data_IF_054535779320
#
_entry.id   IF_054535779320
#
_cell.length_a   1.000
_cell.length_b   1.000
_cell.length_c   1.000
_cell.angle_alpha   90.00
_cell.angle_beta   90.00
_cell.angle_gamma   90.00
#
_symmetry.space_group_name_H-M   'P 1'
#
loop_
_entity.id
_entity.type
_entity.pdbx_description
1 polymer ?
#
# COMPACT_ATOMS: atom_id res chain seq x y z
N UNK A 1 -39.70 50.16 -54.68
CA UNK A 1 -39.95 50.59 -53.76
C UNK A 1 -40.13 50.20 -52.13
N UNK A 2 -39.22 49.56 -51.28
CA UNK A 2 -39.39 48.56 -50.37
C UNK A 2 -38.73 49.92 -49.00
N UNK A 3 -39.64 49.90 -47.94
CA UNK A 3 -38.97 50.61 -46.76
C UNK A 3 -38.70 48.84 -45.86
N UNK A 4 -37.17 49.27 -45.68
CA UNK A 4 -36.56 48.27 -45.02
C UNK A 4 -37.14 48.70 -43.01
N UNK A 5 -37.70 47.82 -42.07
CA UNK A 5 -37.69 48.17 -40.62
C UNK A 5 -35.89 48.26 -39.99
N UNK A 6 -35.62 48.77 -39.40
CA UNK A 6 -34.71 48.50 -38.24
C UNK A 6 -35.28 48.51 -37.15
N UNK A 7 -35.05 47.28 -35.94
CA UNK A 7 -35.09 46.97 -35.26
C UNK A 7 -33.98 47.85 -34.14
N UNK A 8 -34.29 48.10 -33.60
CA UNK A 8 -33.19 48.77 -32.36
C UNK A 8 -33.40 47.99 -31.01
N UNK A 9 -32.45 46.80 -30.74
CA UNK A 9 -32.61 46.30 -29.33
C UNK A 9 -32.02 47.63 -28.25
N UNK A 10 -33.00 47.67 -27.18
CA UNK A 10 -32.53 48.55 -26.16
C UNK A 10 -32.18 47.47 -24.77
N UNK A 11 -30.90 47.42 -24.69
CA UNK A 11 -30.23 46.71 -23.26
C UNK A 11 -30.27 47.47 -22.25
N UNK A 12 -31.22 46.96 -21.27
CA UNK A 12 -31.76 47.99 -19.94
C UNK A 12 -30.12 47.41 -18.81
N UNK A 13 -29.48 47.33 -18.59
CA UNK A 13 -28.48 47.60 -17.60
C UNK A 13 -29.12 47.86 -16.13
N UNK A 14 -29.70 46.77 -15.36
CA UNK A 14 -29.94 46.79 -13.84
C UNK A 14 -28.96 47.23 -13.00
N UNK A 15 -28.54 48.20 -12.46
CA UNK A 15 -27.36 48.21 -11.84
C UNK A 15 -28.36 47.18 -10.17
N UNK A 16 -28.03 46.40 -9.59
CA UNK A 16 -28.08 46.24 -7.99
C UNK A 16 -27.23 46.49 -7.15
N UNK A 17 -27.11 47.52 -6.53
CA UNK A 17 -26.65 47.51 -5.45
C UNK A 17 -26.61 47.00 -3.82
N UNK A 18 -25.74 46.06 -3.78
CA UNK A 18 -25.61 44.89 -2.71
C UNK A 18 -24.85 46.05 -1.27
N UNK A 19 -25.63 46.22 -0.52
CA UNK A 19 -25.09 46.77 1.01
C UNK A 19 -24.13 46.00 1.61
N UNK A 20 -22.66 46.34 1.43
CA UNK A 20 -21.63 45.61 2.23
C UNK A 20 -21.90 45.74 3.92
N UNK A 21 -22.47 44.07 4.46
CA UNK A 21 -22.32 44.44 5.74
C UNK A 21 -21.06 43.63 6.15
N UNK A 22 -20.28 44.25 7.67
CA UNK A 22 -18.81 43.81 7.35
C UNK A 22 -19.18 42.61 9.03
N UNK A 23 -18.77 41.09 8.59
CA UNK A 23 -18.81 40.63 10.01
C UNK A 23 -17.07 40.26 9.32
N UNK A 24 -16.38 40.32 10.68
CA UNK A 24 -15.07 39.58 10.77
C UNK A 24 -15.17 38.35 11.27
N UNK A 25 -14.26 37.16 10.16
CA UNK A 25 -14.26 35.68 10.03
C UNK A 25 -13.40 35.43 8.63
N UNK A 26 -12.32 35.77 9.31
CA UNK A 26 -11.03 35.25 8.29
C UNK A 26 -12.10 33.52 7.69
N UNK A 27 -12.11 33.66 5.97
CA UNK A 27 -12.40 32.97 5.43
C UNK A 27 -11.03 33.38 3.90
N UNK A 28 -10.65 32.52 3.34
CA UNK A 28 -9.87 32.96 1.98
C UNK A 28 -10.67 32.35 0.90
N UNK A 29 -12.19 32.56 0.85
CA UNK A 29 -13.01 32.44 -0.40
C UNK A 29 -12.59 33.54 -1.57
N UNK A 30 -11.78 32.89 -2.05
CA UNK A 30 -11.40 34.21 -3.85
C UNK A 30 -12.77 32.90 -4.18
N UNK A 31 -12.99 33.67 -6.05
CA UNK A 31 -13.84 33.18 -6.36
C UNK A 31 -13.51 31.50 -7.15
N UNK A 32 -14.22 30.69 -7.06
CA UNK A 32 -13.95 29.67 -7.21
C UNK A 32 -13.20 29.95 -9.28
N UNK A 33 -12.36 29.73 -9.00
CA UNK A 33 -11.82 29.64 -10.75
C UNK A 33 -11.55 27.94 -11.25
N UNK A 34 -12.18 27.67 -11.85
CA UNK A 34 -12.29 26.26 -12.04
C UNK A 34 -10.73 25.69 -12.62
N UNK A 35 -10.44 24.99 -11.66
CA UNK A 35 -8.97 24.30 -12.19
C UNK A 35 -9.08 23.46 -13.12
N UNK A 36 -8.06 23.79 -14.15
CA UNK A 36 -8.01 22.85 -15.58
C UNK A 36 -7.36 21.68 -15.44
N UNK A 37 -8.33 20.60 -15.50
CA UNK A 37 -7.71 19.60 -15.13
C UNK A 37 -6.34 19.13 -16.23
N UNK A 38 -5.48 18.66 -15.22
CA UNK A 38 -3.77 17.82 -16.06
C UNK A 38 -3.93 16.34 -16.22
N UNK A 39 -2.89 16.53 -16.82
CA UNK A 39 -2.73 14.55 -17.60
C UNK A 39 -2.66 14.01 -16.22
N UNK A 40 -1.78 14.50 -15.08
CA UNK A 40 -1.98 13.28 -14.32
C UNK A 40 -1.70 14.53 -12.94
N UNK A 41 -2.40 13.83 -11.35
CA UNK A 41 -2.17 14.16 -10.28
C UNK A 41 -1.89 12.70 -9.60
N UNK A 42 -0.10 13.45 -9.28
CA UNK A 42 0.77 12.37 -8.00
C UNK A 42 -0.05 12.64 -6.24
N UNK A 43 -0.69 11.42 -5.74
CA UNK A 43 -1.22 11.78 -4.22
C UNK A 43 -0.48 11.51 -3.61
N UNK A 44 0.07 11.60 -2.48
CA UNK A 44 0.93 10.94 -1.53
C UNK A 44 0.28 11.15 -0.20
N UNK A 45 -0.49 10.24 0.34
CA UNK A 45 -0.90 9.94 1.42
C UNK A 45 0.23 9.86 2.69
N UNK A 46 0.48 9.95 3.67
CA UNK A 46 1.09 9.74 5.04
C UNK A 46 0.00 10.02 6.44
N UNK A 47 -0.83 8.58 6.31
CA UNK A 47 -1.32 8.98 7.46
C UNK A 47 -1.16 9.14 8.65
N UNK A 48 -0.04 8.68 9.04
CA UNK A 48 0.88 8.03 10.13
C UNK A 48 1.85 9.19 10.23
N UNK A 49 1.59 9.22 11.70
CA UNK A 49 2.99 10.41 12.24
C UNK A 49 3.79 9.61 13.36
N UNK A 50 4.68 9.92 13.75
CA UNK A 50 5.48 9.68 15.22
C UNK A 50 6.78 8.62 14.83
N UNK A 51 6.56 7.55 14.42
CA UNK A 51 8.09 6.22 14.71
C UNK A 51 8.24 6.91 12.56
N UNK A 52 7.45 7.11 11.92
CA UNK A 52 8.08 7.37 10.35
C UNK A 52 8.32 8.65 9.97
N UNK A 53 7.88 9.59 10.48
CA UNK A 53 7.65 10.96 10.60
C UNK A 53 8.72 12.11 9.67
N UNK A 54 10.28 11.32 10.42
CA UNK A 54 11.28 11.71 9.54
C UNK A 54 11.47 11.04 8.31
N UNK A 55 11.21 10.19 8.42
CA UNK A 55 11.06 8.80 6.77
C UNK A 55 10.57 9.56 5.80
N UNK A 56 8.81 9.88 5.96
CA UNK A 56 8.40 10.82 4.81
C UNK A 56 8.63 11.91 4.94
N UNK A 57 9.31 12.56 5.62
CA UNK A 57 9.83 14.29 5.31
C UNK A 57 10.57 14.10 4.33
N UNK A 58 12.07 13.51 4.48
CA UNK A 58 12.89 12.87 3.63
C UNK A 58 12.56 12.33 2.46
N UNK A 59 11.13 11.23 2.17
CA UNK A 59 10.27 11.33 0.89
C UNK A 59 9.73 12.19 0.09
N UNK A 60 9.72 13.38 1.22
CA UNK A 60 8.49 14.66 0.38
C UNK A 60 9.91 15.56 -0.09
N UNK A 61 11.19 16.01 0.77
CA UNK A 61 12.54 16.23 0.00
C UNK A 61 13.02 15.47 -1.46
N UNK A 62 12.74 14.04 -1.29
CA UNK A 62 13.19 13.39 -2.28
C UNK A 62 12.30 13.92 -3.46
N UNK A 63 11.05 13.97 -3.26
CA UNK A 63 9.97 14.23 -4.47
C UNK A 63 10.48 15.58 -4.53
N UNK A 64 10.42 17.01 -3.78
CA UNK A 64 10.88 18.29 -4.03
C UNK A 64 11.72 18.02 -5.12
N UNK A 65 13.10 17.38 -4.55
CA UNK A 65 14.13 17.33 -5.54
C UNK A 65 13.69 16.65 -7.41
N UNK A 66 13.04 15.76 -6.91
CA UNK A 66 12.39 15.15 -8.32
C UNK A 66 11.86 16.35 -9.16
N UNK A 67 10.31 17.07 -8.24
CA UNK A 67 9.64 18.23 -8.79
C UNK A 67 10.55 19.31 -9.76
N UNK A 68 11.78 19.48 -8.59
CA UNK A 68 12.79 20.53 -9.17
C UNK A 68 13.16 20.69 -10.56
N UNK A 69 13.76 19.19 -10.47
CA UNK A 69 14.48 18.46 -11.85
C UNK A 69 13.69 18.37 -13.20
N UNK A 70 12.00 17.68 -13.38
CA UNK A 70 11.14 17.95 -14.30
C UNK A 70 10.48 18.99 -14.60
N UNK A 71 10.21 18.70 -15.95
CA UNK A 71 9.23 19.74 -16.17
C UNK A 71 7.63 19.94 -15.86
N UNK A 72 7.53 20.35 -14.65
CA UNK A 72 5.99 19.50 -14.16
C UNK A 72 5.13 20.44 -15.14
N UNK A 73 4.30 20.04 -16.32
CA UNK A 73 3.90 20.90 -17.54
C UNK A 73 2.23 20.29 -17.47
N UNK A 74 2.15 19.15 -16.51
CA UNK A 74 0.70 18.36 -17.24
C UNK A 74 0.35 17.45 -16.08
N UNK A 75 1.75 17.94 -14.77
CA UNK A 75 2.16 16.65 -13.63
C UNK A 75 1.65 17.60 -11.93
N UNK A 76 0.86 17.59 -11.39
CA UNK A 76 0.92 17.53 -9.71
C UNK A 76 1.27 17.04 -9.17
N UNK A 77 1.84 17.07 -7.91
CA UNK A 77 2.11 16.61 -6.85
C UNK A 77 1.63 17.08 -5.20
N UNK A 78 0.42 16.35 -4.99
CA UNK A 78 -0.66 16.70 -3.70
C UNK A 78 -0.03 15.88 -2.64
N UNK A 79 0.57 16.67 -1.65
CA UNK A 79 1.04 15.73 -0.44
C UNK A 79 0.24 16.01 0.98
N UNK A 80 -0.73 14.85 1.25
CA UNK A 80 -1.48 14.69 2.84
C UNK A 80 -0.43 14.27 3.53
N UNK A 81 -0.17 14.89 4.81
CA UNK A 81 0.98 13.87 5.97
C UNK A 81 0.03 14.63 7.04
N UNK A 82 0.34 13.43 7.77
CA UNK A 82 -0.28 13.70 9.18
C UNK A 82 1.17 14.00 10.23
N UNK A 83 0.96 15.22 10.88
CA UNK A 83 1.98 15.58 11.70
C UNK A 83 2.00 15.20 13.18
N UNK A 84 0.54 14.81 13.56
CA UNK A 84 0.36 14.17 15.10
C UNK A 84 -0.87 13.24 15.05
N UNK A 85 -1.25 12.43 15.76
CA UNK A 85 -2.20 11.61 15.58
C UNK A 85 -3.59 12.39 15.46
N UNK A 86 -3.58 13.62 15.62
CA UNK A 86 -4.59 14.53 15.34
C UNK A 86 -4.70 15.86 14.45
N UNK A 87 -3.57 15.68 13.92
CA UNK A 87 -2.76 17.22 13.27
C UNK A 87 -2.47 16.62 11.71
N UNK A 88 -2.94 17.13 10.47
CA UNK A 88 -2.33 17.24 9.14
C UNK A 88 -2.32 18.22 8.47
N UNK A 89 -2.01 17.71 7.35
CA UNK A 89 -1.26 19.20 6.21
C UNK A 89 -1.73 18.29 5.01
N UNK A 90 -2.38 19.05 3.79
CA UNK A 90 -2.41 18.48 2.58
C UNK A 90 -1.75 19.97 1.82
N UNK A 91 -0.86 19.87 0.89
CA UNK A 91 -0.26 20.81 0.44
C UNK A 91 0.47 20.27 -1.43
N UNK A 92 0.78 21.03 -1.81
CA UNK A 92 0.80 20.90 -3.37
C UNK A 92 3.01 21.22 -3.67
N UNK A 93 3.54 20.07 -4.17
CA UNK A 93 4.88 20.32 -4.69
C UNK A 93 4.54 21.34 -5.90
N UNK A 94 5.25 22.52 -5.99
CA UNK A 94 4.78 23.21 -6.72
C UNK A 94 6.87 23.84 -7.54
N UNK A 95 6.59 23.28 -8.76
CA UNK A 95 8.11 23.35 -9.67
C UNK A 95 7.83 25.84 -9.61
N UNK A 96 8.85 26.25 -9.24
CA UNK A 96 9.00 27.55 -9.41
C UNK A 96 10.44 28.44 -9.67
N UNK A 97 10.56 29.24 -10.86
CA UNK A 97 12.00 29.22 -10.85
C UNK A 97 12.66 28.67 -10.94
N UNK A 98 12.85 26.94 -11.15
CA UNK A 98 13.68 25.77 -11.50
C UNK A 98 13.62 25.23 -9.14
N UNK A 99 13.18 25.73 -8.91
CA UNK A 99 13.11 25.14 -7.55
C UNK A 99 11.59 24.42 -7.12
N UNK A 100 11.52 23.69 -6.17
CA UNK A 100 10.24 23.32 -5.48
C UNK A 100 10.22 23.81 -4.53
N UNK A 101 8.55 24.14 -4.61
CA UNK A 101 8.24 25.11 -3.29
C UNK A 101 6.65 24.79 -2.39
N UNK A 102 6.64 24.65 -1.54
CA UNK A 102 5.63 23.83 -0.74
C UNK A 102 4.15 24.60 -0.72
N UNK A 103 3.23 24.66 -1.29
CA UNK A 103 2.10 25.30 -1.20
C UNK A 103 0.94 24.50 0.07
N UNK A 104 0.85 25.58 0.79
CA UNK A 104 -0.14 24.71 1.90
C UNK A 104 -1.55 24.85 1.44
N UNK A 105 -2.53 23.89 1.28
CA UNK A 105 -4.08 24.20 0.51
C UNK A 105 -4.59 24.18 1.91
N UNK A 106 -5.04 22.88 2.87
CA UNK A 106 -5.01 23.00 3.90
C UNK A 106 -4.81 22.21 5.32
N UNK A 107 -5.20 22.79 6.17
CA UNK A 107 -4.94 22.41 7.42
C UNK A 107 -6.05 21.32 8.64
N UNK A 108 -5.73 20.50 9.04
CA UNK A 108 -7.01 19.66 9.31
C UNK A 108 -6.24 19.20 10.91
N UNK A 109 -7.57 19.27 12.21
CA UNK A 109 -7.45 19.20 13.25
C UNK A 109 -8.15 18.26 14.07
N UNK A 110 -8.08 17.96 15.49
CA UNK A 110 -8.73 17.18 15.82
C UNK A 110 -9.45 15.88 15.72
N UNK A 111 -9.08 15.36 14.40
CA UNK A 111 -9.40 13.98 13.86
C UNK A 111 -8.88 12.85 13.82
N UNK A 112 -8.98 11.29 13.98
CA UNK A 112 -8.70 9.88 13.77
C UNK A 112 -8.68 9.99 11.66
N UNK A 113 -7.61 10.16 11.14
CA UNK A 113 -7.70 10.22 9.62
C UNK A 113 -8.19 8.82 8.88
N UNK A 114 -8.54 8.22 9.82
CA UNK A 114 -9.03 6.26 9.05
C UNK A 114 -10.28 5.99 9.12
N UNK A 115 -11.38 6.67 9.17
CA UNK A 115 -12.69 6.03 8.84
C UNK A 115 -13.29 6.60 7.38
N UNK A 116 -13.84 5.39 7.15
CA UNK A 116 -13.97 5.46 5.39
C UNK A 116 -14.66 6.70 4.78
N UNK A 117 -15.24 7.57 5.97
CA UNK A 117 -16.10 8.65 5.19
C UNK A 117 -15.06 9.65 5.29
N UNK A 118 -14.05 9.73 6.33
CA UNK A 118 -13.39 11.38 6.22
C UNK A 118 -12.02 10.73 5.35
N UNK A 119 -11.83 9.28 4.74
CA UNK A 119 -10.69 8.98 3.95
C UNK A 119 -12.04 9.38 2.61
N UNK A 120 -13.35 9.40 1.99
CA UNK A 120 -13.99 9.63 1.10
C UNK A 120 -13.59 11.13 0.52
N UNK A 121 -14.13 11.75 1.98
CA UNK A 121 -14.02 13.08 1.88
C UNK A 121 -12.81 13.92 1.07
N UNK A 122 -11.64 13.09 2.43
CA UNK A 122 -10.31 13.58 1.76
C UNK A 122 -10.06 13.62 -0.11
N UNK A 123 -10.56 12.31 -0.43
CA UNK A 123 -9.95 11.84 -2.28
C UNK A 123 -11.10 12.19 -2.70
N UNK A 124 -12.04 12.98 -2.37
CA UNK A 124 -12.85 14.33 -3.31
C UNK A 124 -12.35 15.39 -3.09
N UNK A 125 -11.59 15.84 -2.07
CA UNK A 125 -11.50 17.04 -1.88
C UNK A 125 -9.73 17.75 -2.80
N UNK A 126 -8.94 16.22 -2.29
CA UNK A 126 -8.04 15.95 -3.25
C UNK A 126 -8.09 16.33 -4.96
N UNK A 127 -9.43 15.54 -5.61
CA UNK A 127 -9.85 15.39 -7.06
C UNK A 127 -10.13 16.79 -7.13
N UNK A 128 -10.94 17.48 -6.49
CA UNK A 128 -11.27 18.83 -6.82
C UNK A 128 -10.20 20.09 -6.45
N UNK A 129 -8.93 19.64 -5.70
CA UNK A 129 -7.93 20.74 -5.84
C UNK A 129 -7.08 20.57 -7.03
N UNK A 130 -7.07 19.27 -7.25
CA UNK A 130 -5.79 19.01 -7.98
C UNK A 130 -6.77 18.03 -9.36
N UNK A 131 -8.00 18.36 -10.31
CA UNK A 131 -8.61 17.47 -11.32
C UNK A 131 -7.62 16.95 -12.09
N UNK A 132 -7.31 15.27 -12.62
CA UNK A 132 -6.73 15.33 -13.19
C UNK A 132 -7.17 14.46 -14.46
N UNK A 133 -6.91 13.85 -15.59
CA UNK A 133 -7.04 12.65 -16.35
C UNK A 133 -6.79 11.43 -15.70
N UNK A 134 -5.75 11.26 -15.19
CA UNK A 134 -5.16 10.46 -14.63
C UNK A 134 -4.62 9.95 -12.90
N UNK A 135 -4.79 9.60 -11.74
CA UNK A 135 -4.25 9.67 -10.79
C UNK A 135 -3.70 8.39 -10.21
N UNK A 136 -2.14 8.66 -9.66
CA UNK A 136 -1.12 7.72 -9.05
C UNK A 136 -1.29 7.96 -7.88
N UNK A 137 -0.98 6.84 -6.78
CA UNK A 137 -1.22 7.44 -5.16
C UNK A 137 -0.18 6.52 -4.69
N UNK A 138 0.55 7.23 -3.63
CA UNK A 138 1.56 6.83 -2.95
C UNK A 138 0.67 6.70 -1.46
N UNK A 139 0.87 5.78 -0.79
CA UNK A 139 1.03 5.40 0.37
C UNK A 139 1.69 4.81 1.30
N UNK A 140 2.15 5.70 2.15
CA UNK A 140 3.52 5.64 3.41
C UNK A 140 2.69 5.21 4.96
N UNK A 141 2.84 4.14 4.95
CA UNK A 141 2.78 3.74 6.67
C UNK A 141 3.28 2.40 6.71
N UNK A 142 2.70 2.06 8.30
CA UNK A 142 3.21 0.98 8.69
C UNK A 142 1.93 -0.20 7.56
N UNK A 143 2.30 -1.53 7.57
CA UNK A 143 1.80 -2.63 6.91
C UNK A 143 1.62 -3.82 7.58
N UNK A 144 0.68 -4.52 7.08
CA UNK A 144 0.46 -6.07 7.84
C UNK A 144 -0.53 -6.83 6.45
N UNK A 145 -0.79 -5.97 5.46
CA UNK A 145 -1.41 -6.46 4.29
C UNK A 145 -2.91 -6.89 4.34
N UNK A 146 -3.75 -7.96 4.45
CA UNK A 146 -5.13 -8.06 4.45
C UNK A 146 -5.55 -8.15 6.32
N UNK A 147 -4.91 -8.39 6.79
CA UNK A 147 -4.55 -8.72 9.01
C UNK A 147 -5.70 -7.42 8.97
N UNK A 148 -7.16 -7.61 9.72
CA UNK A 148 -7.97 -7.03 9.89
C UNK A 148 -7.37 -6.45 11.37
N UNK A 149 -7.84 -4.69 11.73
CA UNK A 149 -7.70 -4.36 12.74
C UNK A 149 -7.98 -4.97 13.94
N UNK A 150 -9.38 -5.62 14.07
CA UNK A 150 -10.16 -6.44 15.23
C UNK A 150 -9.44 -7.60 15.46
N UNK A 151 -8.07 -7.85 14.68
CA UNK A 151 -7.85 -9.11 14.94
C UNK A 151 -6.68 -9.12 16.03
N UNK A 152 -6.10 -7.43 15.88
CA UNK A 152 -5.30 -7.30 17.54
C UNK A 152 -6.24 -6.95 18.68
N UNK A 153 -7.20 -6.72 18.15
CA UNK A 153 -8.08 -6.28 20.12
C UNK A 153 -8.00 -7.86 20.73
N UNK A 154 -8.55 -8.40 19.54
CA UNK A 154 -8.80 -10.07 20.22
C UNK A 154 -7.49 -10.46 21.23
N UNK A 155 -6.21 -10.66 19.84
CA UNK A 155 -4.76 -10.81 20.36
C UNK A 155 -4.14 -10.76 21.36
N UNK A 156 -4.50 -8.95 21.91
CA UNK A 156 -4.03 -8.32 22.99
C UNK A 156 -4.91 -9.03 24.22
N UNK A 157 -6.14 -8.78 24.15
CA UNK A 157 -7.03 -8.92 25.25
C UNK A 157 -6.44 -10.80 26.15
N UNK A 158 -6.07 -11.50 25.21
CA UNK A 158 -5.48 -13.01 25.34
C UNK A 158 -4.21 -12.83 26.14
N UNK A 159 -3.40 -11.80 25.57
CA UNK A 159 -1.93 -12.02 25.98
C UNK A 159 -1.96 -11.48 27.31
N UNK A 160 -3.06 -11.42 27.90
CA UNK A 160 -3.11 -10.49 29.95
C UNK A 160 -2.18 -8.96 29.83
N UNK A 161 -1.98 -8.50 28.91
CA UNK A 161 -0.99 -7.29 29.32
C UNK A 161 -2.45 -5.92 29.46
N UNK A 162 -3.14 -5.87 30.20
CA UNK A 162 -3.67 -4.77 30.52
C UNK A 162 -2.82 -3.57 31.45
N UNK A 163 -1.13 -3.89 32.17
CA UNK A 163 -0.48 -3.22 32.61
C UNK A 163 0.27 -3.26 31.18
N UNK A 164 0.18 -1.52 30.60
CA UNK A 164 2.01 -1.13 29.98
C UNK A 164 1.47 -0.36 28.64
N UNK A 165 0.66 0.21 28.80
CA UNK A 165 0.33 1.23 27.62
C UNK A 165 1.07 2.60 27.73
N UNK A 166 1.61 2.67 28.85
CA UNK A 166 2.47 4.25 28.51
C UNK A 166 4.02 3.70 29.13
N UNK A 167 4.84 2.76 28.40
CA UNK A 167 5.62 2.13 28.33
C UNK A 167 6.38 1.88 26.50
N UNK A 168 5.08 1.67 26.01
CA UNK A 168 5.75 1.67 24.44
C UNK A 168 5.92 2.52 23.61
N UNK A 169 5.48 3.98 24.57
CA UNK A 169 5.94 5.00 23.73
C UNK A 169 7.69 5.37 23.76
N UNK A 170 8.44 4.48 24.71
CA UNK A 170 9.63 4.51 24.65
C UNK A 170 10.69 3.14 23.81
N UNK A 171 9.89 2.56 22.59
CA UNK A 171 10.54 1.67 21.85
C UNK A 171 10.99 1.97 21.11
N UNK A 172 11.12 3.48 20.84
CA UNK A 172 12.01 3.88 19.66
C UNK A 172 12.90 5.01 20.36
N UNK A 173 13.59 4.85 21.24
CA UNK A 173 14.54 5.69 21.59
C UNK A 173 15.68 5.83 20.45
N UNK A 174 15.91 6.88 20.25
CA UNK A 174 17.41 6.99 19.07
C UNK A 174 18.43 7.12 19.85
N UNK A 175 18.66 6.32 20.20
CA UNK A 175 20.54 6.89 20.77
C UNK A 175 21.23 6.97 19.83
N UNK A 176 21.15 8.55 19.77
CA UNK A 176 22.53 9.08 19.21
C UNK A 176 23.67 8.83 19.52
N UNK A 177 24.35 7.77 18.89
CA UNK A 177 25.98 7.69 19.47
C UNK A 177 26.72 8.99 18.39
N UNK A 178 26.29 9.81 19.02
CA UNK A 178 28.01 10.55 18.35
C UNK A 178 29.25 10.23 18.48
N UNK A 179 29.63 9.15 17.40
CA UNK A 179 30.96 9.41 17.12
C UNK A 179 31.47 9.51 15.58
N UNK A 180 31.63 10.44 15.44
CA UNK A 180 32.54 10.76 14.26
C UNK A 180 33.16 9.56 13.91
N UNK A 181 32.76 9.17 12.18
CA UNK A 181 33.09 8.33 11.50
C UNK A 181 32.30 7.11 11.00
N UNK A 182 31.28 6.45 11.46
CA UNK A 182 30.40 5.67 10.86
C UNK A 182 29.07 5.99 11.67
N UNK A 183 28.01 6.33 10.33
CA UNK A 183 26.59 6.38 10.40
C UNK A 183 25.94 4.98 10.46
N UNK A 184 26.65 4.13 11.20
CA UNK A 184 25.51 3.24 11.19
C UNK A 184 24.16 3.13 12.29
N UNK A 185 23.30 3.53 11.86
CA UNK A 185 22.34 3.50 12.45
C UNK A 185 21.42 1.55 13.10
N UNK A 186 22.21 1.37 14.81
CA UNK A 186 22.01 0.48 14.78
C UNK A 186 20.30 0.50 15.22
N UNK A 187 19.16 0.09 14.64
CA UNK A 187 18.08 -0.24 15.35
C UNK A 187 17.53 -1.14 16.19
N UNK A 188 17.65 -1.00 17.59
CA UNK A 188 17.52 -2.43 18.74
C UNK A 188 16.10 -2.13 18.54
N UNK A 189 15.79 -3.67 17.81
CA UNK A 189 14.38 -3.52 18.14
C UNK A 189 13.90 -4.65 19.36
N UNK A 190 13.53 -3.54 20.63
CA UNK A 190 13.32 -4.69 21.31
C UNK A 190 11.93 -4.81 21.73
N UNK A 191 11.01 -6.29 20.80
CA UNK A 191 9.92 -6.08 21.67
C UNK A 191 9.54 -7.11 20.06
N UNK A 192 8.05 -7.50 19.92
CA UNK A 192 7.28 -7.98 18.92
C UNK A 192 6.95 -6.91 18.81
N UNK A 193 7.55 -6.18 17.03
CA UNK A 193 7.19 -5.15 16.57
C UNK A 193 5.46 -6.18 15.66
N UNK A 194 4.82 -4.92 16.07
CA UNK A 194 3.30 -5.29 16.34
C UNK A 194 2.72 -4.15 15.43
N UNK A 195 3.54 -4.30 13.77
CA UNK A 195 2.94 -3.86 12.68
C UNK A 195 1.92 -4.55 11.92
N UNK A 196 0.76 -4.03 11.45
CA UNK A 196 -0.01 -4.36 10.89
C UNK A 196 -1.53 -3.19 10.38
N UNK A 197 -2.13 -3.69 8.84
CA UNK A 197 -2.80 -2.79 8.22
C UNK A 197 -2.16 -1.45 7.52
N UNK A 198 -2.62 -0.96 7.28
CA UNK A 198 -1.99 0.63 6.75
C UNK A 198 -2.67 1.79 7.85
N UNK A 199 -1.34 1.84 8.06
CA UNK A 199 -1.40 3.17 9.08
C UNK A 199 -0.50 3.07 9.94
N UNK A 200 -0.79 3.34 11.48
CA UNK A 200 0.21 3.11 12.62
C UNK A 200 -0.18 2.45 13.49
N UNK A 201 0.73 2.40 14.66
CA UNK A 201 0.76 1.42 15.24
C UNK A 201 -0.52 0.97 16.35
N UNK A 202 -1.04 1.35 16.50
CA UNK A 202 -2.80 1.55 17.25
C UNK A 202 -3.71 1.36 16.56
N UNK A 203 -4.73 0.43 16.79
CA UNK A 203 -6.00 0.17 15.82
C UNK A 203 -6.92 1.93 15.69
N UNK A 204 -7.01 2.39 16.29
CA UNK A 204 -7.47 3.72 15.84
C UNK A 204 -7.31 4.52 15.21
N UNK A 205 -5.36 4.29 14.43
CA UNK A 205 -4.94 4.74 13.99
C UNK A 205 -4.80 4.32 12.91
N UNK A 206 -5.47 2.99 12.48
CA UNK A 206 -5.62 1.97 11.48
C UNK A 206 -6.17 1.91 10.63
N UNK A 207 -5.77 1.99 9.11
CA UNK A 207 -7.69 1.80 8.17
C UNK A 207 -7.21 0.25 7.47
N UNK A 208 -8.32 0.04 7.63
CA UNK A 208 -8.77 -1.51 6.90
C UNK A 208 -8.65 -1.41 5.12
N UNK A 209 -7.68 -2.13 4.39
CA UNK A 209 -7.86 -2.50 2.63
C UNK A 209 -9.38 -2.42 2.37
N UNK A 210 -10.01 -2.76 3.13
CA UNK A 210 -11.63 -3.01 2.50
C UNK A 210 -11.89 -1.11 2.70
N UNK A 211 -11.72 -0.66 4.02
CA UNK A 211 -12.16 0.66 3.97
C UNK A 211 -11.45 1.30 3.23
N UNK A 212 -9.81 1.80 2.88
CA UNK A 212 -9.62 2.14 1.58
C UNK A 212 -10.13 1.89 0.25
N UNK A 213 -10.55 0.97 -0.11
CA UNK A 213 -11.41 0.52 -1.50
C UNK A 213 -12.35 0.86 -1.74
N UNK A 214 -13.10 0.97 -0.34
CA UNK A 214 -14.58 1.32 -0.48
C UNK A 214 -14.45 3.09 -0.45
N UNK A 215 -13.53 3.64 0.62
CA UNK A 215 -13.74 5.10 0.31
C UNK A 215 -13.21 5.76 -0.66
N UNK A 216 -12.19 5.07 -1.88
CA UNK A 216 -11.69 5.46 -3.00
C UNK A 216 -13.28 5.22 -4.15
N UNK A 217 -13.79 4.23 -4.17
CA UNK A 217 -14.93 3.94 -4.43
C UNK A 217 -16.28 5.16 -4.72
N UNK A 218 -16.40 5.13 -3.36
CA UNK A 218 -17.81 6.23 -2.85
C UNK A 218 -16.79 7.92 -3.40
N UNK A 219 -15.61 8.02 -3.01
CA UNK A 219 -15.37 9.13 -3.89
C UNK A 219 -14.88 9.10 -5.39
N UNK A 220 -14.96 8.19 -6.06
CA UNK A 220 -14.97 8.01 -7.41
C UNK A 220 -13.59 8.18 -7.65
N UNK A 221 -13.02 7.72 -6.54
CA UNK A 221 -11.77 8.08 -7.27
C UNK A 221 -10.85 6.83 -7.26
N UNK A 222 -10.44 6.64 -8.91
CA UNK A 222 -9.97 5.26 -9.64
C UNK A 222 -8.46 5.95 -10.13
N UNK A 223 -7.31 4.72 -9.39
CA UNK A 223 -6.40 5.57 -10.06
C UNK A 223 -5.46 4.19 -10.78
N UNK A 224 -4.15 4.81 -11.18
CA UNK A 224 -3.50 4.52 -12.35
C UNK A 224 -2.64 2.97 -11.55
N UNK A 225 -2.05 4.07 -10.62
CA UNK A 225 -1.32 2.81 -9.93
C UNK A 225 -1.35 3.16 -8.20
N UNK A 226 -1.57 2.24 -7.55
CA UNK A 226 -1.67 2.71 -5.97
C UNK A 226 0.03 2.12 -5.34
N UNK A 227 1.23 2.96 -4.83
CA UNK A 227 2.27 2.53 -4.39
C UNK A 227 2.17 2.27 -2.71
N UNK A 228 2.63 1.35 -2.39
CA UNK A 228 2.74 1.11 -0.63
C UNK A 228 3.84 1.20 -0.58
N UNK A 229 4.46 1.94 -0.11
CA UNK A 229 5.39 2.41 0.77
C UNK A 229 5.46 1.27 2.29
N UNK A 230 4.85 0.56 2.41
CA UNK A 230 4.60 -0.24 3.85
C UNK A 230 4.91 -1.88 3.40
N UNK A 231 5.15 -2.58 5.09
CA UNK A 231 5.67 -3.79 4.76
C UNK A 231 4.26 -4.71 4.08
N UNK A 232 4.80 -5.65 3.60
CA UNK A 232 4.06 -7.11 3.32
C UNK A 232 2.90 -6.69 2.37
N UNK A 233 2.58 -5.09 1.71
CA UNK A 233 1.18 -4.84 1.22
C UNK A 233 1.40 -5.74 -0.40
N UNK A 234 2.63 -6.02 -0.70
CA UNK A 234 2.45 -6.99 -2.15
C UNK A 234 1.89 -8.04 -2.15
N UNK A 235 0.90 -8.56 -1.46
CA UNK A 235 0.08 -9.56 -1.08
C UNK A 235 -1.47 -9.66 -2.06
N UNK A 236 -1.65 -10.89 -2.34
CA UNK A 236 -2.75 -11.11 -3.47
C UNK A 236 -3.79 -10.48 -2.95
N UNK A 237 -4.23 -10.77 -1.58
CA UNK A 237 -5.57 -10.89 -0.66
C UNK A 237 -5.60 -8.81 -0.93
N UNK A 238 -4.75 -8.13 -0.88
CA UNK A 238 -4.45 -6.62 -0.96
C UNK A 238 -5.09 -6.76 -2.18
N UNK A 239 -4.37 -6.91 -3.11
CA UNK A 239 -4.37 -7.07 -4.85
C UNK A 239 -5.79 -6.94 -4.97
N UNK A 240 -6.03 -8.35 -4.57
CA UNK A 240 -7.83 -8.27 -5.20
C UNK A 240 -8.62 -7.94 -4.43
N UNK A 241 -8.93 -6.87 -3.11
CA UNK A 241 -9.60 -5.84 -2.84
C UNK A 241 -9.35 -4.74 -3.26
N UNK A 242 -8.75 -4.37 -3.96
CA UNK A 242 -8.43 -2.86 -4.46
C UNK A 242 -8.58 -3.04 -6.14
N UNK A 243 -8.47 -4.15 -6.74
CA UNK A 243 -8.47 -4.22 -8.33
C UNK A 243 -9.71 -3.67 -9.15
N UNK A 244 -10.66 -3.06 -8.19
CA UNK A 244 -11.68 -2.32 -9.27
C UNK A 244 -11.36 -0.79 -8.63
N UNK A 245 -10.31 -0.63 -7.86
CA UNK A 245 -10.57 1.09 -7.65
C UNK A 245 -8.54 1.88 -8.23
N UNK A 246 -8.06 0.43 -8.42
CA UNK A 246 -6.47 1.09 -9.31
C UNK A 246 -5.95 -0.19 -10.00
N UNK A 247 -5.30 0.36 -11.53
CA UNK A 247 -5.09 -0.50 -12.51
C UNK A 247 -3.88 -1.48 -11.67
N UNK A 248 -3.06 -0.99 -11.14
CA UNK A 248 -1.59 -1.53 -10.74
C UNK A 248 -1.19 -1.03 -9.25
N UNK A 249 -0.34 -2.29 -8.80
CA UNK A 249 -0.49 -2.30 -7.37
C UNK A 249 1.06 -2.03 -7.05
N UNK A 250 1.83 -1.76 -6.66
CA UNK A 250 3.29 -1.32 -6.38
C UNK A 250 3.74 -1.71 -4.72
N UNK A 251 4.15 -2.87 -4.64
CA UNK A 251 4.25 -3.02 -3.10
C UNK A 251 5.61 -4.07 -2.91
N UNK A 252 6.49 -4.24 -1.38
CA UNK A 252 6.64 -5.60 -1.45
C UNK A 252 6.23 -6.60 -0.50
N UNK A 253 6.32 -7.79 -0.66
CA UNK A 253 5.55 -8.59 -0.27
C UNK A 253 6.50 -8.86 0.66
N UNK A 254 7.76 -8.40 1.45
CA UNK A 254 8.10 -9.00 2.62
C UNK A 254 8.33 -7.14 3.81
N UNK A 255 9.15 -7.04 5.08
CA UNK A 255 9.52 -6.25 5.20
C UNK A 255 10.04 -5.11 4.51
N UNK A 256 9.67 -3.92 4.44
CA UNK A 256 9.96 -2.68 3.99
C UNK A 256 11.22 -2.04 4.88
N UNK A 257 12.37 -1.92 4.79
CA UNK A 257 12.95 -1.43 5.87
C UNK A 257 13.09 0.07 6.01
N UNK A 258 13.17 0.83 6.90
CA UNK A 258 12.63 2.52 7.12
C UNK A 258 13.35 3.14 6.02
N UNK A 259 13.93 3.10 5.47
CA UNK A 259 14.45 4.22 4.38
C UNK A 259 13.10 4.26 3.46
N UNK A 260 12.35 3.29 2.86
CA UNK A 260 11.22 2.91 2.02
C UNK A 260 11.65 2.80 0.61
N UNK A 261 10.98 3.16 0.07
CA UNK A 261 11.46 3.62 -1.36
C UNK A 261 12.45 4.77 -2.12
N UNK A 262 13.21 4.31 -2.90
CA UNK A 262 14.35 5.82 -2.56
C UNK A 262 13.76 6.38 -4.20
N UNK A 263 13.07 7.60 -3.12
CA UNK A 263 12.42 8.40 -4.45
C UNK A 263 13.17 9.62 -4.99
N UNK A 264 13.84 9.53 -4.54
CA UNK A 264 15.48 10.71 -5.64
C UNK A 264 15.31 9.86 -6.67
N UNK A 265 15.61 8.44 -6.84
CA UNK A 265 16.27 7.72 -8.74
C UNK A 265 14.95 7.32 -8.74
N UNK A 266 13.95 7.34 -8.16
CA UNK A 266 12.53 6.30 -8.29
C UNK A 266 11.55 7.80 -9.17
N UNK A 267 11.31 8.23 -7.97
CA UNK A 267 10.52 9.56 -8.01
C UNK A 267 9.55 9.79 -9.68
N UNK A 268 10.80 10.14 -10.31
CA UNK A 268 11.05 10.33 -11.71
C UNK A 268 9.92 9.51 -12.77
N UNK A 269 9.89 8.23 -12.44
CA UNK A 269 9.02 6.92 -12.69
C UNK A 269 7.76 7.20 -12.08
N UNK A 270 7.21 7.95 -11.50
CA UNK A 270 5.97 8.25 -11.04
C UNK A 270 5.09 9.00 -11.51
N UNK A 271 5.94 9.49 -12.31
CA UNK A 271 5.41 11.27 -12.62
C UNK A 271 5.04 10.97 -14.41
N UNK A 272 3.81 11.67 -14.80
CA UNK A 272 3.79 11.63 -16.72
C UNK A 272 2.84 9.93 -16.61
N UNK A 273 3.75 9.67 -17.70
CA UNK A 273 3.14 7.82 -17.92
C UNK A 273 4.03 7.13 -17.47
N UNK A 274 4.04 6.54 -16.43
CA UNK A 274 4.43 5.64 -15.19
C UNK A 274 5.21 4.70 -15.66
N UNK A 275 7.03 4.42 -15.49
CA UNK A 275 7.82 3.80 -15.66
C UNK A 275 7.49 2.40 -15.03
N UNK A 276 6.68 1.10 -14.68
CA UNK A 276 6.87 0.42 -14.15
C UNK A 276 8.21 -0.52 -13.90
N UNK A 277 8.94 -0.86 -14.79
CA UNK A 277 10.48 -1.29 -15.52
C UNK A 277 11.23 -0.76 -14.60
N UNK A 278 11.24 1.16 -14.87
CA UNK A 278 12.07 1.96 -14.04
C UNK A 278 11.93 2.03 -12.69
N UNK A 279 10.74 2.40 -11.79
CA UNK A 279 10.74 1.43 -10.76
C UNK A 279 11.18 0.76 -9.68
N UNK A 280 11.01 -0.80 -10.69
CA UNK A 280 11.76 -2.11 -9.99
C UNK A 280 13.11 -1.64 -10.05
N UNK A 281 13.97 -1.27 -10.97
CA UNK A 281 15.13 -0.94 -12.03
C UNK A 281 15.92 -0.21 -10.30
N UNK A 282 14.98 0.80 -10.02
CA UNK A 282 15.54 1.98 -9.21
C UNK A 282 15.56 1.28 -7.75
N UNK A 283 14.60 0.62 -7.37
CA UNK A 283 14.40 0.05 -6.12
C UNK A 283 15.52 -1.44 -5.89
N UNK A 284 15.84 -1.99 -7.01
CA UNK A 284 16.76 -2.72 -6.56
C UNK A 284 17.75 -2.42 -6.69
N UNK A 285 18.14 -1.32 -8.20
CA UNK A 285 19.93 -0.98 -7.87
C UNK A 285 19.71 -0.16 -6.66
N UNK A 286 18.93 0.70 -6.13
CA UNK A 286 19.57 1.06 -4.63
C UNK A 286 19.69 -0.05 -3.19
N UNK A 287 18.67 -0.76 -3.11
CA UNK A 287 18.75 -1.92 -2.38
C UNK A 287 20.15 -2.58 -2.50
N UNK A 288 20.59 -3.05 -3.67
CA UNK A 288 21.83 -4.18 -4.09
C UNK A 288 23.22 -3.06 -3.52
N UNK A 289 22.89 -1.95 -3.52
CA UNK A 289 24.28 -0.97 -2.91
C UNK A 289 23.86 -0.19 -1.21
N UNK A 290 22.51 -0.75 -1.26
CA UNK A 290 22.74 -0.20 0.02
C UNK A 290 23.05 -0.50 1.24
N UNK A 291 23.65 -0.48 2.72
CA UNK A 291 24.64 -0.98 3.64
C UNK A 291 23.88 -2.20 3.94
N UNK A 292 21.95 -1.89 4.15
CA UNK A 292 20.99 -3.45 4.29
C UNK A 292 20.57 -4.03 3.00
N UNK A 293 21.55 -4.38 2.17
CA UNK A 293 20.79 -5.25 1.10
C UNK A 293 19.82 -6.13 0.91
N UNK A 294 18.60 -5.56 1.32
CA UNK A 294 17.63 -6.32 2.36
C UNK A 294 16.00 -5.48 1.15
N UNK A 295 15.65 -5.89 -0.11
CA UNK A 295 14.74 -5.30 -0.83
C UNK A 295 14.07 -6.25 -1.79
N UNK A 296 12.70 -6.40 -1.41
CA UNK A 296 11.76 -6.91 -2.87
C UNK A 296 10.76 -6.20 -3.10
N UNK A 297 10.42 -6.05 -4.75
CA UNK A 297 9.61 -5.22 -5.49
C UNK A 297 8.77 -5.85 -6.18
N UNK A 298 7.35 -5.69 -6.05
CA UNK A 298 6.58 -5.66 -7.44
C UNK A 298 5.64 -5.01 -7.72
N UNK A 299 5.19 -5.18 -9.16
CA UNK A 299 3.99 -4.48 -10.09
C UNK A 299 3.05 -5.56 -10.23
N UNK A 300 1.69 -5.56 -9.82
CA UNK A 300 0.70 -6.15 -10.20
C UNK A 300 -0.37 -5.69 -10.68
N UNK A 301 -0.50 -6.09 -11.55
CA UNK A 301 -1.53 -5.57 -12.74
C UNK A 301 -3.22 -6.05 -11.82
N UNK A 302 -3.49 -5.04 -11.60
CA UNK A 302 -5.32 -5.46 -11.17
C UNK A 302 -5.85 -6.06 -12.13
N UNK A 303 -6.17 -5.83 -13.33
CA UNK A 303 -6.99 -6.44 -14.51
C UNK A 303 -7.13 -7.54 -14.87
N UNK A 304 -5.45 -8.35 -14.56
CA UNK A 304 -5.54 -9.97 -14.33
C UNK A 304 -5.94 -10.95 -13.33
N UNK A 305 -6.59 -10.65 -12.26
CA UNK A 305 -6.69 -11.21 -10.86
C UNK A 305 -7.66 -11.90 -10.77
N UNK A 306 -9.08 -11.40 -11.67
CA UNK A 306 -9.93 -12.49 -11.76
C UNK A 306 -9.48 -13.80 -12.80
N UNK A 307 -8.48 -13.34 -13.21
CA UNK A 307 -8.11 -15.08 -14.23
C UNK A 307 -7.23 -15.81 -13.19
N UNK A 308 -6.86 -14.91 -12.89
CA UNK A 308 -5.61 -15.69 -11.56
C UNK A 308 -6.05 -16.44 -10.88
N UNK A 309 -7.72 -15.74 -10.20
CA UNK A 309 -8.26 -16.49 -8.73
C UNK A 309 -9.23 -17.47 -9.63
N UNK A 310 -9.85 -18.06 -11.06
CA UNK A 310 -10.28 -18.96 -11.52
C UNK A 310 -9.18 -19.94 -11.55
N UNK A 311 -8.05 -20.08 -12.08
CA UNK A 311 -7.13 -21.16 -12.18
C UNK A 311 -6.58 -21.79 -10.35
N UNK A 312 -6.79 -20.52 -9.50
CA UNK A 312 -6.39 -20.86 -8.06
C UNK A 312 -7.39 -21.84 -7.51
N UNK A 313 -8.88 -21.02 -7.95
CA UNK A 313 -10.07 -21.89 -7.66
C UNK A 313 -9.88 -23.24 -8.16
N UNK A 314 -9.56 -24.02 -9.08
CA UNK A 314 -9.37 -25.00 -9.93
C UNK A 314 -8.49 -26.15 -9.23
N UNK A 315 -7.36 -25.23 -8.93
CA UNK A 315 -5.73 -26.13 -8.09
C UNK A 315 -6.38 -26.13 -6.58
N UNK A 316 -7.12 -25.16 -5.74
CA UNK A 316 -7.80 -25.32 -4.11
C UNK A 316 -8.70 -26.95 -4.38
N UNK A 317 -9.60 -27.06 -5.47
CA UNK A 317 -10.69 -27.99 -5.80
C UNK A 317 -9.75 -29.32 -5.92
N UNK A 318 -8.48 -29.44 -6.71
CA UNK A 318 -8.00 -30.57 -7.10
C UNK A 318 -7.57 -30.86 -6.00
N UNK A 319 -7.06 -29.64 -5.40
CA UNK A 319 -5.60 -30.02 -4.48
C UNK A 319 -6.63 -30.90 -2.56
N UNK A 320 -7.88 -30.19 -2.82
CA UNK A 320 -8.29 -30.69 -1.83
C UNK A 320 -9.46 -31.86 -1.72
N UNK A 321 -9.34 -33.12 -3.58
CA UNK A 321 -10.34 -34.07 -3.59
C UNK A 321 -8.93 -34.91 -3.35
N UNK A 322 -7.71 -34.49 -4.20
CA UNK A 322 -6.09 -35.55 -3.73
C UNK A 322 -6.09 -35.91 -2.22
N UNK A 323 -6.85 -34.97 -1.11
CA UNK A 323 -6.02 -34.68 -0.01
C UNK A 323 -7.03 -35.95 0.51
N UNK A 324 -8.16 -35.35 0.34
CA UNK A 324 -9.62 -36.44 0.77
C UNK A 324 -9.20 -37.81 0.26
N UNK A 325 -8.80 -38.02 -0.84
CA UNK A 325 -8.60 -39.42 -1.24
C UNK A 325 -7.54 -40.28 -0.37
N UNK A 326 -6.65 -39.65 -0.11
CA UNK A 326 -5.16 -39.87 0.51
C UNK A 326 -5.76 -40.43 2.15
N UNK A 327 -6.59 -39.20 2.68
CA UNK A 327 -7.32 -39.54 3.83
C UNK A 327 -7.97 -40.90 3.75
N UNK A 328 -8.82 -41.19 3.03
CA UNK A 328 -9.59 -42.22 3.17
C UNK A 328 -9.12 -43.48 2.64
N UNK A 329 -7.95 -43.93 2.30
CA UNK A 329 -7.18 -44.83 1.78
C UNK A 329 -6.66 -45.49 3.28
N UNK A 330 -7.01 -46.95 3.26
CA UNK A 330 -5.69 -47.85 4.50
C UNK A 330 -4.55 -47.25 4.46
N UNK A 331 -4.77 -47.09 5.84
CA UNK A 331 -3.13 -46.97 6.17
C UNK A 331 -2.41 -48.22 6.56
N UNK A 332 -1.64 -48.58 5.61
CA UNK A 332 -0.19 -49.26 5.58
C UNK A 332 1.00 -48.33 6.47
N UNK A 333 1.67 -49.35 6.90
CA UNK A 333 3.13 -48.30 7.78
C UNK A 333 3.72 -47.79 7.14
N UNK A 334 3.85 -48.27 5.59
CA UNK A 334 4.99 -47.51 4.79
C UNK A 334 4.39 -46.59 4.12
N UNK A 335 3.03 -46.11 4.03
CA UNK A 335 1.98 -44.44 4.01
C UNK A 335 2.32 -43.69 4.56
N UNK A 336 1.96 -44.22 6.45
CA UNK A 336 2.15 -42.83 6.99
C UNK A 336 3.38 -41.94 7.11
N UNK A 337 4.80 -42.35 6.58
CA UNK A 337 5.80 -42.00 6.49
C UNK A 337 6.03 -41.02 5.05
N UNK A 338 4.97 -41.04 4.24
CA UNK A 338 5.23 -40.08 3.13
C UNK A 338 3.61 -39.27 3.68
N UNK A 339 2.81 -39.57 3.93
CA UNK A 339 1.76 -38.55 4.34
C UNK A 339 2.19 -37.50 5.19
N UNK A 340 2.87 -37.75 6.10
CA UNK A 340 3.17 -37.13 7.71
C UNK A 340 4.24 -35.92 7.40
N UNK A 341 5.27 -36.50 6.18
CA UNK A 341 6.65 -35.47 5.73
C UNK A 341 5.95 -34.65 4.40
N UNK A 342 4.60 -34.52 4.01
CA UNK A 342 4.47 -33.77 2.62
C UNK A 342 3.91 -32.54 3.30
N UNK A 343 3.05 -32.03 4.55
CA UNK A 343 2.49 -31.24 4.92
C UNK A 343 2.50 -31.00 6.24
N UNK A 344 2.88 -29.50 6.81
CA UNK A 344 2.90 -28.84 8.14
C UNK A 344 1.44 -28.90 8.62
N UNK A 345 1.29 -29.12 10.02
CA UNK A 345 -0.27 -29.51 10.85
C UNK A 345 -1.44 -28.22 9.92
N UNK A 346 -1.13 -27.65 9.21
CA UNK A 346 -1.96 -26.42 8.69
C UNK A 346 -1.87 -26.53 6.89
N UNK A 347 -2.32 -27.88 6.67
CA UNK A 347 -2.04 -27.96 5.28
C UNK A 347 -1.48 -27.52 4.40
N UNK A 348 -0.05 -26.34 4.85
CA UNK A 348 0.83 -25.79 3.92
C UNK A 348 1.40 -27.07 3.26
N UNK A 349 1.81 -26.89 2.24
CA UNK A 349 3.30 -27.76 1.94
C UNK A 349 4.62 -27.77 2.39
N UNK A 350 5.29 -28.68 2.47
CA UNK A 350 6.44 -28.74 3.20
C UNK A 350 7.69 -27.40 2.23
N UNK A 351 8.58 -26.92 3.27
CA UNK A 351 9.49 -25.98 2.36
C UNK A 351 8.98 -24.92 1.17
N UNK A 352 7.83 -24.72 1.23
CA UNK A 352 6.84 -23.08 0.92
C UNK A 352 7.86 -21.94 1.05
N UNK A 353 8.30 -21.36 0.48
CA UNK A 353 9.36 -20.40 0.77
C UNK A 353 8.24 -18.93 1.38
N UNK A 354 8.92 -18.76 2.99
CA UNK A 354 8.27 -18.09 3.84
C UNK A 354 8.75 -16.24 3.03
N UNK A 355 7.83 -15.45 3.62
CA UNK A 355 7.79 -14.31 3.36
C UNK A 355 7.69 -13.34 4.66
N UNK A 356 8.24 -13.96 5.71
CA UNK A 356 7.91 -13.08 6.94
C UNK A 356 8.59 -13.55 8.27
N UNK A 357 8.49 -13.11 9.24
CA UNK A 357 8.97 -13.77 11.01
C UNK A 357 8.45 -14.33 11.73
N UNK A 358 7.03 -14.27 11.31
CA UNK A 358 5.86 -14.83 12.49
C UNK A 358 6.16 -16.56 12.24
N UNK A 359 6.17 -16.58 14.12
CA UNK A 359 6.06 -18.37 14.66
C UNK A 359 4.30 -18.24 14.97
N UNK A 360 3.76 -19.26 14.28
CA UNK A 360 3.61 -20.06 13.00
C UNK A 360 3.88 -18.77 11.80
N UNK A 361 4.36 -19.30 10.79
CA UNK A 361 4.37 -18.36 9.64
C UNK A 361 3.08 -17.73 9.16
N UNK A 362 3.16 -16.48 8.50
CA UNK A 362 1.40 -16.00 8.32
C UNK A 362 1.66 -15.61 7.02
N UNK A 363 2.68 -15.17 5.88
CA UNK A 363 2.78 -14.79 4.36
C UNK A 363 3.96 -15.79 3.88
N UNK A 364 3.51 -16.46 2.55
CA UNK A 364 4.38 -17.32 2.32
C UNK A 364 3.91 -16.63 0.33
N UNK A 365 4.95 -17.53 -0.04
CA UNK A 365 5.70 -16.96 -1.83
C UNK A 365 4.08 -17.53 -2.34
N UNK A 366 3.13 -16.76 -3.21
CA UNK A 366 2.02 -17.32 -3.80
C UNK A 366 2.49 -18.13 -4.81
N UNK A 367 3.26 -17.81 -5.52
CA UNK A 367 3.73 -18.72 -7.06
C UNK A 367 4.45 -20.15 -6.50
N UNK A 368 5.35 -20.29 -5.37
CA UNK A 368 5.29 -21.24 -4.47
C UNK A 368 4.47 -22.17 -4.50
N UNK A 369 3.87 -21.50 -3.48
CA UNK A 369 2.79 -22.60 -2.88
C UNK A 369 1.72 -22.82 -3.09
N UNK A 370 1.78 -22.35 -4.84
CA UNK A 370 0.40 -22.94 -5.51
C UNK A 370 0.70 -24.25 -6.50
N UNK A 371 2.52 -23.84 -6.76
CA UNK A 371 2.90 -25.01 -7.41
C UNK A 371 3.55 -26.45 -6.92
N UNK A 372 3.44 -26.49 -5.28
CA UNK A 372 3.20 -27.57 -4.58
C UNK A 372 2.13 -28.06 -4.30
N UNK A 373 1.17 -27.36 -4.64
CA UNK A 373 -0.70 -28.37 -4.79
C UNK A 373 -0.38 -29.38 -5.01
N UNK A 374 -1.07 -30.40 -4.61
CA UNK A 374 -1.13 -31.56 -5.48
C UNK A 374 -2.58 -31.84 -6.68
N UNK A 375 -2.60 -30.36 -7.69
CA UNK A 375 -3.32 -29.87 -8.29
C UNK A 375 -2.70 -30.57 -10.21
N UNK A 376 -2.09 -31.35 -10.18
CA UNK A 376 -1.27 -31.66 -11.54
C UNK A 376 -0.70 -30.48 -12.27
N UNK A 377 0.16 -31.21 -13.01
CA UNK A 377 1.23 -30.20 -13.59
C UNK A 377 0.33 -29.28 -14.94
N UNK A 378 -0.53 -29.61 -15.87
CA UNK A 378 -0.94 -28.86 -16.44
C UNK A 378 -1.83 -27.20 -15.69
N UNK A 379 -2.17 -27.34 -14.35
CA UNK A 379 -2.73 -26.36 -13.67
C UNK A 379 -2.21 -25.30 -12.84
N UNK A 380 -0.99 -26.23 -12.33
CA UNK A 380 0.03 -24.95 -11.94
C UNK A 380 0.99 -24.82 -13.07
N UNK A 381 0.85 -25.21 -14.05
CA UNK A 381 1.67 -23.88 -15.41
C UNK A 381 0.48 -23.19 -16.00
N UNK A 382 -0.38 -23.52 -16.08
CA UNK A 382 -1.35 -22.40 -16.11
C UNK A 382 -1.04 -21.34 -14.77
N UNK A 383 -0.98 -21.50 -13.93
CA UNK A 383 -1.18 -20.60 -12.68
C UNK A 383 -0.05 -19.83 -12.73
N UNK A 384 1.14 -20.34 -13.21
CA UNK A 384 2.53 -19.81 -13.64
C UNK A 384 2.37 -18.66 -14.61
N UNK A 385 1.55 -18.62 -15.59
CA UNK A 385 1.79 -18.59 -17.03
C UNK A 385 0.49 -17.12 -16.73
N UNK A 386 -0.15 -17.23 -16.00
CA UNK A 386 -1.17 -16.59 -15.58
C UNK A 386 -0.70 -15.29 -14.29
N UNK A 387 0.07 -15.90 -13.97
CA UNK A 387 1.21 -14.90 -12.32
C UNK A 387 1.45 -14.11 -12.99
N UNK A 388 2.82 -14.42 -14.31
CA UNK A 388 3.73 -14.18 -14.96
C UNK A 388 2.96 -12.67 -15.47
N UNK A 389 2.01 -12.81 -15.96
CA UNK A 389 0.62 -11.75 -16.69
C UNK A 389 0.40 -10.71 -15.31
N UNK A 390 0.18 -11.17 -14.42
CA UNK A 390 -0.64 -10.92 -13.24
C UNK A 390 0.82 -9.90 -12.62
N UNK A 391 1.75 -10.07 -12.32
CA UNK A 391 3.06 -9.38 -12.35
C UNK A 391 4.20 -9.18 -13.13
N UNK A 392 3.83 -8.41 -13.96
CA UNK A 392 4.90 -8.55 -14.94
C UNK A 392 6.31 -7.84 -14.41
N UNK A 393 6.22 -6.96 -13.88
CA UNK A 393 7.57 -6.22 -13.08
C UNK A 393 7.79 -7.07 -11.55
N UNK A 394 8.67 -7.33 -11.03
CA UNK A 394 9.39 -7.82 -10.07
C UNK A 394 10.92 -7.84 -10.02
N UNK A 395 11.47 -7.70 -8.77
CA UNK A 395 12.50 -7.67 -8.00
C UNK A 395 13.02 -7.89 -7.08
N UNK A 396 14.17 -8.74 -6.39
CA UNK A 396 14.73 -8.71 -5.14
C UNK A 396 16.46 -8.47 -4.81
N UNK A 397 16.86 -8.70 -3.90
CA UNK A 397 17.69 -8.59 -3.44
C UNK A 397 17.77 -10.76 -3.14
N UNK A 398 19.25 -10.79 -2.62
CA UNK A 398 19.12 -12.74 -2.59
C UNK A 398 18.65 -12.95 -1.46
N UNK A 399 18.07 -11.44 -0.46
CA UNK A 399 17.90 -11.97 1.07
C UNK A 399 16.94 -10.88 1.17
N UNK A 400 15.90 -11.28 2.31
CA UNK A 400 14.91 -10.40 2.76
C UNK A 400 15.21 -10.45 4.63
N UNK A 401 15.02 -8.81 5.45
CA UNK A 401 14.97 -9.05 6.37
C UNK A 401 13.73 -9.01 7.22
N UNK A 402 13.67 -9.66 8.41
CA UNK A 402 12.51 -9.30 9.11
C UNK A 402 13.29 -8.92 10.27
N UNK A 403 12.53 -7.56 11.13
CA UNK A 403 12.62 -7.30 12.35
C UNK A 403 12.09 -8.17 13.73
N UNK A 404 11.27 -9.05 13.24
CA UNK A 404 11.11 -10.11 14.20
C UNK A 404 11.73 -11.51 14.10
N UNK A 405 12.67 -11.28 13.74
CA UNK A 405 14.06 -12.54 13.10
C UNK A 405 15.37 -11.95 13.90
N UNK A 406 15.11 -11.02 13.43
CA UNK A 406 16.52 -9.91 13.63
C UNK A 406 17.69 -11.08 13.14
N UNK A 407 17.25 -11.69 11.64
CA UNK A 407 17.95 -12.09 10.42
C UNK A 407 17.77 -11.97 9.39
N UNK A 408 18.86 -12.05 8.38
CA UNK A 408 18.25 -11.72 6.89
C UNK A 408 17.37 -13.53 6.48
N UNK A 409 16.64 -13.60 5.36
CA UNK A 409 16.04 -15.20 4.88
C UNK A 409 16.59 -14.87 3.37
N UNK A 410 17.04 -15.95 3.14
CA UNK A 410 17.30 -16.21 1.81
C UNK A 410 16.28 -16.17 0.87
N UNK A 411 15.99 -16.05 -0.41
CA UNK A 411 15.14 -15.62 -1.30
C UNK A 411 14.97 -17.12 -2.03
N UNK A 412 14.76 -17.81 -2.47
CA UNK A 412 15.19 -19.14 -3.23
C UNK A 412 13.62 -19.17 -4.70
N UNK A 413 12.36 -18.60 -4.22
CA UNK A 413 11.40 -18.05 -4.92
C UNK A 413 10.89 -17.26 -4.62
N UNK A 414 10.37 -16.69 -5.64
CA UNK A 414 9.80 -15.31 -5.79
C UNK A 414 8.90 -14.94 -6.99
N UNK A 415 7.64 -15.00 -6.18
CA UNK A 415 6.92 -14.25 -7.30
C UNK A 415 6.35 -13.29 -7.37
N UNK A 416 6.88 -12.13 -6.29
CA UNK A 416 6.22 -10.89 -6.09
C UNK A 416 4.74 -10.59 -5.86
N UNK A 417 3.82 -11.70 -5.16
CA UNK A 417 3.40 -11.74 -4.50
C UNK A 417 3.19 -12.51 -3.11
N UNK A 418 2.66 -11.81 -2.06
CA UNK A 418 2.39 -13.18 -0.81
C UNK A 418 1.34 -13.53 -0.84
N UNK A 419 0.84 -14.59 -0.12
CA UNK A 419 -0.20 -14.43 0.46
C UNK A 419 -0.21 -16.10 1.58
N UNK A 420 -1.99 -15.73 2.49
CA UNK A 420 -1.92 -16.60 3.54
C UNK A 420 -2.32 -17.80 3.56
N UNK A 421 -1.97 -19.01 4.49
CA UNK A 421 -3.02 -20.68 4.11
C UNK A 421 -3.40 -20.92 5.15
N UNK A 422 -4.61 -20.88 5.52
CA UNK A 422 -5.18 -21.43 6.98
C UNK A 422 -4.08 -21.99 8.19
N UNK A 423 -3.72 -21.05 8.17
CA UNK A 423 -2.57 -20.81 9.29
C UNK A 423 -2.65 -21.41 10.93
N UNK A 424 -1.99 -21.67 11.76
CA UNK A 424 -1.99 -22.16 13.13
C UNK A 424 -1.74 -20.30 13.47
N UNK A 425 -1.47 -19.71 12.62
CA UNK A 425 -1.31 -18.09 13.14
C UNK A 425 -2.50 -17.47 13.63
N UNK A 426 -2.79 -16.88 14.46
CA UNK A 426 -4.34 -16.49 15.29
C UNK A 426 -4.86 -15.16 14.14
N UNK A 427 -3.75 -14.64 13.02
CA UNK A 427 -4.00 -13.55 12.94
C UNK A 427 -4.41 -13.92 11.03
N UNK A 428 -4.26 -15.08 11.03
CA UNK A 428 -5.42 -15.54 9.65
C UNK A 428 -6.57 -15.96 10.28
N UNK A 429 -7.00 -15.63 11.63
CA UNK A 429 -8.46 -16.62 11.39
C UNK A 429 -9.38 -15.53 10.85
N UNK A 430 -9.46 -14.44 10.18
CA UNK A 430 -10.28 -13.95 9.05
C UNK A 430 -9.49 -13.77 7.74
N UNK A 431 -9.10 -14.69 7.40
CA UNK A 431 -8.90 -15.43 5.93
C UNK A 431 -9.79 -14.98 4.90
N UNK A 432 -10.56 -16.11 5.50
CA UNK A 432 -12.02 -16.49 4.71
C UNK A 432 -12.78 -15.18 4.40
N UNK A 433 -12.65 -14.35 5.40
CA UNK A 433 -13.67 -13.54 4.88
C UNK A 433 -13.40 -12.05 4.16
N UNK A 434 -11.72 -12.24 3.25
CA UNK A 434 -11.31 -11.76 2.41
C UNK A 434 -11.73 -12.02 1.46
N UNK A 435 -12.01 -11.64 -0.08
CA UNK A 435 -12.54 -11.40 -0.87
C UNK A 435 -11.93 -12.33 -2.35
N UNK A 436 -10.51 -12.47 -1.67
CA UNK A 436 -9.56 -13.67 -2.49
C UNK A 436 -9.80 -14.67 -2.36
N UNK A 437 -9.93 -15.12 -0.87
CA UNK A 437 -10.13 -16.19 -0.38
C UNK A 437 -11.61 -16.79 -0.43
N UNK A 438 -12.88 -15.79 -0.78
CA UNK A 438 -13.71 -16.06 -1.65
C UNK A 438 -13.96 -16.60 -2.94
N UNK A 439 -13.32 -15.83 -3.61
CA UNK A 439 -12.96 -15.82 -4.87
C UNK A 439 -12.58 -17.45 -5.42
N UNK A 440 -11.74 -18.39 -4.48
CA UNK A 440 -10.93 -19.34 -4.65
C UNK A 440 -10.93 -20.23 -3.76
N UNK A 441 -11.89 -20.60 -3.18
CA UNK A 441 -12.41 -21.64 -2.57
C UNK A 441 -13.90 -22.00 -2.44
#
# INVERSE_FOLDING_TARGET
MHIKKICHFIIATLFIAVGVSCSNGDSPDGPDVPVTPVGQTVFMFFPWSNSLLSDFRRTVEDMQTVVAQRSMKDERVMVFMATSEREAVLFELKKQNGRCLTDTLRRYSDRPFTSRQWLTSLFSEVMTLAPASRYGMVVGCHGLAWVPVQGQRNARKRLGSQERIDEEDNLYKEERIDKEGDDLMHFEVQGPVTTRFIGGTYPETQIETTDLADAMADAGLHTEYILFDACYMSSVEVAYELKDVTHYLIASPTEVISYGFPYITMGKHLLGTPNYKGIVDSFISFYSSYYLPYGTVAVTDCTQLDALAAIAQQINAADAEQTNAAATEPRNAASEGKLNTARSGNNVPNGVQIMDGYSPTLFYDLGHLMSLKNAGTVLTTAFAEQLDKTVPYKGHTDQYFTALKDTPVDIKHYSGLNTSQGSLNRLADKLSETAWHKATN
#
